data_IF_514954791514
#
_entry.id   IF_514954791514
#
_cell.length_a   1.000
_cell.length_b   1.000
_cell.length_c   1.000
_cell.angle_alpha   90.00
_cell.angle_beta   90.00
_cell.angle_gamma   90.00
#
_symmetry.space_group_name_H-M   'P 1'
#
loop_
_entity.id
_entity.type
_entity.pdbx_description
1 polymer ?
#
# COMPACT_ATOMS: atom_id res chain seq x y z
N UNK A 1 -21.51 38.92 -27.87
CA UNK A 1 -22.43 37.97 -27.54
C UNK A 1 -22.11 36.59 -27.20
N UNK A 2 -22.22 36.04 -26.05
CA UNK A 2 -22.01 34.51 -25.53
C UNK A 2 -21.12 33.91 -26.26
N UNK A 3 -19.85 33.55 -25.09
CA UNK A 3 -19.10 32.55 -24.76
C UNK A 3 -19.71 31.74 -23.94
N UNK A 4 -20.43 30.70 -24.00
CA UNK A 4 -20.87 29.85 -22.58
C UNK A 4 -19.95 28.51 -22.74
N UNK A 5 -18.94 28.72 -21.57
CA UNK A 5 -18.21 27.52 -21.37
C UNK A 5 -19.13 26.63 -20.62
N UNK A 6 -19.78 25.75 -20.90
CA UNK A 6 -20.44 24.66 -20.54
C UNK A 6 -19.52 23.97 -18.56
N UNK A 7 -19.69 24.60 -17.61
CA UNK A 7 -19.75 23.79 -16.87
C UNK A 7 -19.82 22.46 -16.67
N UNK A 8 -18.58 21.66 -16.91
CA UNK A 8 -18.43 20.25 -16.92
C UNK A 8 -18.65 19.79 -14.83
N UNK A 9 -20.14 19.38 -15.04
CA UNK A 9 -20.58 19.08 -13.06
C UNK A 9 -19.13 18.13 -13.21
N UNK A 10 -18.21 17.90 -12.53
CA UNK A 10 -17.52 17.05 -12.17
C UNK A 10 -17.97 17.11 -10.66
N UNK A 11 -18.51 15.96 -10.73
CA UNK A 11 -19.22 15.54 -9.51
C UNK A 11 -18.07 14.42 -8.73
N UNK A 12 -17.54 15.29 -8.16
CA UNK A 12 -16.78 14.49 -7.24
C UNK A 12 -17.91 14.00 -5.88
N UNK A 13 -18.34 12.79 -6.16
CA UNK A 13 -18.77 12.09 -4.92
C UNK A 13 -17.13 12.05 -4.02
N UNK A 14 -17.69 12.65 -3.03
CA UNK A 14 -16.52 12.90 -1.80
C UNK A 14 -16.87 11.19 -1.87
N UNK A 15 -15.40 11.02 -1.32
CA UNK A 15 -15.48 9.30 -1.10
C UNK A 15 -16.28 9.23 0.58
N UNK A 16 -16.93 10.27 1.25
CA UNK A 16 -17.46 9.65 2.96
C UNK A 16 -18.93 8.74 2.12
N UNK A 17 -19.10 8.29 1.26
CA UNK A 17 -20.71 7.32 1.23
C UNK A 17 -19.64 6.29 0.96
N UNK A 18 -19.26 5.87 1.60
CA UNK A 18 -18.42 4.27 1.12
C UNK A 18 -19.23 3.33 2.00
N UNK A 19 -19.67 2.31 2.36
CA UNK A 19 -20.51 1.54 2.78
C UNK A 19 -19.23 0.72 3.87
N UNK A 20 -19.09 0.54 5.09
CA UNK A 20 -17.90 0.18 5.52
C UNK A 20 -17.74 -0.89 4.97
N UNK A 21 -18.06 -2.02 4.37
CA UNK A 21 -17.44 -2.85 3.59
C UNK A 21 -16.65 -2.63 1.97
N UNK A 22 -17.38 -1.64 1.56
CA UNK A 22 -16.38 -0.95 0.24
C UNK A 22 -15.41 -0.03 0.76
N UNK A 23 -15.51 0.60 1.65
CA UNK A 23 -14.16 0.76 2.47
C UNK A 23 -12.87 -0.37 3.15
N UNK A 24 -13.33 -1.02 3.61
CA UNK A 24 -12.48 -2.22 3.75
C UNK A 24 -11.47 -2.83 2.58
N UNK A 25 -12.79 -2.95 0.95
CA UNK A 25 -11.82 -3.56 -0.22
C UNK A 25 -11.38 -2.55 -0.88
N UNK A 26 -11.34 -1.28 -0.90
CA UNK A 26 -10.73 0.10 -1.12
C UNK A 26 -9.32 -0.08 -0.41
N UNK A 27 -9.25 -0.44 0.91
CA UNK A 27 -7.95 -0.55 2.07
C UNK A 27 -7.19 -1.86 1.24
N UNK A 28 -7.63 -2.86 1.07
CA UNK A 28 -7.27 -3.87 0.78
C UNK A 28 -6.26 -3.84 -0.81
N UNK A 29 -7.01 -3.27 -1.37
CA UNK A 29 -7.02 -3.13 -2.82
C UNK A 29 -5.51 -2.21 -2.96
N UNK A 30 -5.77 -1.41 -2.11
CA UNK A 30 -4.86 -0.07 -1.80
C UNK A 30 -3.23 -0.71 -1.40
N UNK A 31 -3.68 -2.03 -0.28
CA UNK A 31 -2.20 -2.78 0.29
C UNK A 31 -1.91 -3.59 -0.90
N UNK A 32 -3.05 -4.26 -1.38
CA UNK A 32 -2.08 -5.09 -2.29
C UNK A 32 -1.65 -4.68 -3.73
N UNK A 33 -1.64 -3.29 -4.06
CA UNK A 33 -1.91 -2.58 -5.12
C UNK A 33 -0.55 -1.68 -5.16
N UNK A 34 -0.38 -1.33 -3.55
CA UNK A 34 0.99 -0.67 -2.69
C UNK A 34 2.43 -1.07 -3.33
N UNK A 35 3.43 -0.64 -3.59
CA UNK A 35 4.48 -0.66 -3.66
C UNK A 35 5.11 -0.90 -2.51
N UNK A 36 5.13 -2.25 -1.75
CA UNK A 36 5.78 -2.34 -0.52
C UNK A 36 7.65 -1.83 -0.37
N UNK A 37 7.88 -1.88 0.36
CA UNK A 37 9.44 -1.47 0.65
C UNK A 37 9.91 -2.82 0.81
N UNK A 38 11.36 -3.04 -0.16
CA UNK A 38 12.46 -4.46 -0.69
C UNK A 38 13.32 -4.03 0.41
N UNK A 39 13.29 -5.17 1.50
CA UNK A 39 14.24 -5.12 2.49
C UNK A 39 15.60 -6.43 2.54
N UNK A 40 16.98 -6.40 2.55
CA UNK A 40 17.52 -7.38 2.84
C UNK A 40 17.82 -7.42 4.62
N UNK A 41 17.55 -9.23 4.53
CA UNK A 41 17.89 -9.73 5.82
C UNK A 41 19.85 -9.68 6.41
N UNK A 42 19.71 -8.98 7.14
CA UNK A 42 20.77 -8.97 8.27
C UNK A 42 21.86 -9.88 8.33
N UNK A 43 20.98 -10.86 8.55
CA UNK A 43 21.85 -12.51 8.72
C UNK A 43 22.69 -13.12 7.87
N UNK A 44 24.26 -13.02 8.42
CA UNK A 44 24.99 -13.10 6.99
C UNK A 44 25.19 -14.44 6.59
N UNK A 45 24.49 -15.27 6.70
CA UNK A 45 24.42 -16.47 5.88
C UNK A 45 23.05 -16.70 5.32
N UNK A 46 22.20 -15.34 5.23
CA UNK A 46 20.48 -15.44 4.85
C UNK A 46 20.76 -14.91 3.46
N UNK A 47 21.09 -13.34 3.15
CA UNK A 47 21.43 -12.28 2.04
C UNK A 47 20.07 -12.31 1.43
N UNK A 48 18.36 -13.00 2.04
CA UNK A 48 17.41 -13.07 1.38
C UNK A 48 16.55 -11.54 0.91
N UNK A 49 15.89 -10.88 0.06
CA UNK A 49 15.44 -10.02 0.11
C UNK A 49 14.17 -10.44 0.53
N UNK A 50 13.10 -9.36 0.70
CA UNK A 50 11.48 -9.50 1.39
C UNK A 50 10.95 -7.86 1.25
N UNK A 51 9.57 -8.37 0.57
CA UNK A 51 8.74 -7.23 0.33
C UNK A 51 8.13 -7.13 1.68
N UNK A 52 8.32 -5.68 1.99
CA UNK A 52 7.42 -5.42 3.53
C UNK A 52 6.34 -4.92 2.64
N UNK A 53 5.18 -5.44 2.51
CA UNK A 53 3.65 -4.78 2.07
C UNK A 53 2.86 -3.71 2.38
N UNK A 54 2.96 -3.85 4.17
CA UNK A 54 2.36 -2.67 4.65
C UNK A 54 3.71 -1.84 4.76
N UNK A 55 4.51 -1.40 4.66
CA UNK A 55 6.02 -0.59 4.89
C UNK A 55 6.04 0.09 3.54
N UNK A 56 5.67 1.17 3.75
CA UNK A 56 5.86 2.67 2.43
C UNK A 56 7.27 2.77 2.32
N UNK A 57 7.23 3.33 3.84
CA UNK A 57 8.57 4.15 3.92
C UNK A 57 9.50 3.57 4.41
N UNK A 58 11.06 3.19 3.91
CA UNK A 58 12.06 2.51 4.24
C UNK A 58 12.73 2.87 5.44
N UNK A 59 12.76 4.23 5.70
CA UNK A 59 12.66 4.51 7.35
C UNK A 59 12.09 4.23 8.74
N UNK A 60 10.96 3.60 8.23
CA UNK A 60 10.12 2.44 9.29
C UNK A 60 10.86 1.53 9.70
N UNK A 61 11.34 0.81 8.21
CA UNK A 61 12.36 -0.36 8.78
C UNK A 61 13.51 -0.26 9.37
N UNK A 62 13.80 -1.05 10.70
CA UNK A 62 14.78 -1.21 11.68
C UNK A 62 15.93 -0.99 10.65
N UNK A 63 17.32 -0.53 11.16
CA UNK A 63 18.64 -1.08 10.69
C UNK A 63 19.05 -2.45 10.29
N UNK A 64 18.96 -2.97 11.39
CA UNK A 64 19.04 -4.73 11.73
C UNK A 64 17.63 -5.12 11.54
N UNK A 65 17.41 -5.34 9.97
CA UNK A 65 16.44 -5.97 9.72
C UNK A 65 16.56 -7.83 9.75
N UNK A 66 15.85 -8.70 10.50
CA UNK A 66 15.99 -10.10 9.25
C UNK A 66 14.44 -10.68 9.37
N UNK A 67 14.47 -12.16 8.61
CA UNK A 67 13.36 -12.99 8.18
C UNK A 67 12.33 -13.15 8.98
N UNK A 68 13.37 -13.43 9.83
CA UNK A 68 11.38 -13.81 11.27
C UNK A 68 10.75 -12.42 11.58
N UNK A 69 11.55 -11.32 11.13
CA UNK A 69 10.41 -10.03 11.23
C UNK A 69 9.63 -9.89 10.29
N UNK A 70 9.63 -10.80 9.21
CA UNK A 70 8.48 -10.59 8.42
C UNK A 70 7.45 -11.41 8.78
N UNK A 71 6.53 -10.81 10.04
CA UNK A 71 5.17 -11.07 10.17
C UNK A 71 3.85 -11.16 9.10
N UNK A 72 4.32 -10.56 7.98
CA UNK A 72 3.63 -10.69 6.74
C UNK A 72 3.23 -12.15 6.20
N UNK A 73 2.01 -12.54 6.53
CA UNK A 73 1.71 -13.73 6.24
C UNK A 73 2.47 -14.46 4.82
N UNK A 74 2.67 -15.59 5.70
CA UNK A 74 2.81 -16.61 4.11
C UNK A 74 1.65 -16.32 3.25
N UNK A 75 1.38 -15.89 1.95
CA UNK A 75 0.71 -16.13 1.40
C UNK A 75 0.85 -17.54 0.95
N UNK A 76 -0.39 -18.45 1.30
CA UNK A 76 -0.06 -19.94 1.33
C UNK A 76 0.36 -20.72 0.00
N UNK A 77 1.26 -21.46 -0.26
CA UNK A 77 2.03 -21.92 -1.15
C UNK A 77 1.21 -22.52 -2.17
#
# INVERSE_FOLDING_TARGET
MSHALGTKDINQESPASASKKELYRLLEARINNSEGTWVQCCKPKCNKWRCLQNVADPNEVPDEWYCFMNNGEQLPS
#
